data_IF_835406866299
#
_entry.id   IF_835406866299
#
_cell.length_a   1.000
_cell.length_b   1.000
_cell.length_c   1.000
_cell.angle_alpha   90.00
_cell.angle_beta   90.00
_cell.angle_gamma   90.00
#
_symmetry.space_group_name_H-M   'P 1'
#
loop_
_entity.id
_entity.type
_entity.pdbx_description
1 polymer ?
#
# COMPACT_ATOMS: atom_id res chain seq x y z
N UNK A 1 8.49 -11.27 -14.35
CA UNK A 1 7.55 -10.93 -14.24
C UNK A 1 7.09 -11.45 -12.65
N UNK A 2 7.46 -10.28 -11.84
CA UNK A 2 6.77 -11.00 -10.63
C UNK A 2 5.07 -10.78 -10.20
N UNK A 3 4.59 -12.21 -10.29
CA UNK A 3 3.16 -12.35 -9.77
C UNK A 3 2.80 -11.65 -8.51
N UNK A 4 1.75 -10.71 -8.74
CA UNK A 4 1.33 -9.97 -7.77
C UNK A 4 0.09 -10.51 -6.75
N UNK A 5 0.90 -10.85 -5.44
CA UNK A 5 0.85 -11.46 -4.39
C UNK A 5 1.70 -11.71 -3.44
N UNK A 6 2.49 -10.44 -3.57
CA UNK A 6 3.67 -10.22 -2.43
C UNK A 6 3.42 -9.66 -1.41
N UNK A 7 4.13 -10.23 -0.02
CA UNK A 7 4.00 -9.91 1.22
C UNK A 7 4.70 -8.61 1.44
N UNK A 8 4.27 -7.49 2.39
CA UNK A 8 4.79 -6.36 2.29
C UNK A 8 4.89 -6.26 4.11
N UNK A 9 5.52 -5.01 4.22
CA UNK A 9 5.58 -4.39 5.74
C UNK A 9 5.70 -3.19 6.03
N UNK A 10 4.78 -2.46 6.44
CA UNK A 10 5.01 -0.88 6.31
C UNK A 10 5.77 -0.12 7.17
N UNK A 11 6.90 1.15 6.40
CA UNK A 11 8.42 1.03 6.71
C UNK A 11 8.45 1.74 7.18
N UNK A 12 7.36 3.14 7.29
CA UNK A 12 6.96 4.36 7.61
C UNK A 12 6.09 4.35 9.27
N UNK A 13 6.37 5.54 9.88
CA UNK A 13 5.36 5.50 11.71
C UNK A 13 3.72 5.92 11.33
N UNK A 14 3.64 7.03 10.05
CA UNK A 14 2.59 6.82 9.46
C UNK A 14 1.97 6.89 8.32
N UNK A 15 1.61 6.26 7.39
CA UNK A 15 1.77 6.03 5.76
C UNK A 15 -0.10 6.60 5.88
N UNK A 16 -0.51 7.57 5.14
CA UNK A 16 -1.94 6.95 4.79
C UNK A 16 -2.48 6.02 3.72
N UNK A 17 -3.83 5.94 3.47
CA UNK A 17 -3.94 4.95 2.58
C UNK A 17 -5.02 6.10 1.74
N UNK A 18 -5.10 5.70 0.19
CA UNK A 18 -5.98 6.13 -0.61
C UNK A 18 -6.72 5.59 -1.37
N UNK A 19 -7.71 5.60 -1.56
CA UNK A 19 -9.05 5.89 -2.36
C UNK A 19 -8.07 5.52 -3.73
N UNK A 20 -7.38 5.82 -4.29
CA UNK A 20 -7.19 5.92 -5.99
C UNK A 20 -5.62 6.56 -5.74
N UNK A 21 -4.67 6.09 -6.34
CA UNK A 21 -3.17 7.13 -6.32
C UNK A 21 -3.70 8.52 -6.39
N UNK A 22 -3.44 9.34 -5.53
CA UNK A 22 -3.19 11.02 -5.22
C UNK A 22 -4.65 10.79 -4.54
N UNK A 23 -5.84 10.36 -4.21
CA UNK A 23 -6.97 10.61 -3.50
C UNK A 23 -6.63 10.35 -2.11
N UNK A 24 -6.19 10.61 -1.52
CA UNK A 24 -6.19 10.11 0.35
C UNK A 24 -7.40 10.20 0.95
N UNK A 25 -7.47 9.24 2.17
CA UNK A 25 -8.07 9.07 3.20
C UNK A 25 -7.81 10.06 4.55
N UNK A 26 -8.78 9.61 5.31
CA UNK A 26 -8.02 9.51 7.26
C UNK A 26 -7.34 8.55 7.40
N UNK A 27 -7.76 7.11 6.84
CA UNK A 27 -7.01 6.29 7.02
C UNK A 27 -5.63 5.70 6.85
N UNK A 28 -5.16 5.13 7.88
CA UNK A 28 -3.45 5.11 7.86
C UNK A 28 -3.37 3.29 7.96
N UNK A 29 -1.85 3.02 7.50
CA UNK A 29 -1.43 2.37 8.31
C UNK A 29 0.06 2.68 9.07
N UNK A 30 0.29 1.81 10.35
CA UNK A 30 1.78 2.44 10.65
C UNK A 30 2.42 2.02 10.56
N UNK A 31 4.17 1.54 10.91
CA UNK A 31 5.34 1.19 10.62
C UNK A 31 5.00 -0.73 11.52
N UNK A 32 5.69 -1.51 10.67
CA UNK A 32 5.49 -2.83 10.77
C UNK A 32 3.97 -3.46 10.68
N UNK A 33 3.07 -3.02 10.26
CA UNK A 33 1.54 -3.12 9.60
C UNK A 33 1.96 -4.41 8.27
N UNK A 34 1.69 -5.78 8.44
CA UNK A 34 1.68 -6.36 7.16
C UNK A 34 0.55 -6.41 6.39
N UNK A 35 1.31 -6.31 5.03
CA UNK A 35 -0.05 -6.09 3.88
C UNK A 35 0.45 -7.19 3.03
N UNK A 36 -0.66 -7.44 1.84
CA UNK A 36 -0.48 -7.92 0.74
C UNK A 36 -0.36 -7.19 -0.80
N UNK A 37 0.55 -7.09 -1.17
CA UNK A 37 0.33 -5.92 -2.31
C UNK A 37 -0.48 -6.97 -3.49
N UNK A 38 -1.41 -6.62 -3.84
CA UNK A 38 -2.51 -7.05 -4.97
C UNK A 38 -1.89 -6.63 -6.41
N UNK A 39 -1.22 -5.37 -6.75
CA UNK A 39 -1.29 -4.68 -7.53
C UNK A 39 -0.30 -3.43 -7.31
N UNK A 40 0.82 -3.29 -8.68
CA UNK A 40 1.30 -2.12 -9.25
C UNK A 40 0.96 -1.40 -10.10
N UNK A 41 0.80 0.02 -9.93
CA UNK A 41 0.70 1.05 -10.76
C UNK A 41 1.66 2.16 -10.65
N UNK A 42 1.91 3.30 -12.00
CA UNK A 42 2.62 4.10 -11.34
C UNK A 42 1.35 5.35 -11.61
N UNK A 43 1.50 6.52 -11.61
CA UNK A 43 1.26 7.56 -11.72
C UNK A 43 1.17 8.61 -13.01
N UNK A 44 0.57 9.81 -13.44
CA UNK A 44 1.18 10.36 -14.58
C UNK A 44 2.45 11.23 -14.38
N UNK A 45 2.68 11.37 -12.88
CA UNK A 45 3.76 12.15 -12.09
C UNK A 45 5.09 10.65 -11.99
N UNK A 46 4.58 9.39 -12.18
CA UNK A 46 5.87 8.72 -12.11
C UNK A 46 5.81 7.90 -10.88
N UNK A 47 5.04 8.14 -10.23
CA UNK A 47 4.93 7.89 -8.71
C UNK A 47 4.63 6.69 -8.70
N UNK A 48 5.25 5.50 -7.94
CA UNK A 48 4.73 4.06 -7.83
C UNK A 48 4.00 4.09 -6.49
N UNK A 49 2.77 3.32 -7.05
CA UNK A 49 1.59 2.73 -6.14
C UNK A 49 1.62 1.24 -5.64
N UNK A 50 1.14 1.13 -4.49
CA UNK A 50 0.61 -0.50 -4.75
C UNK A 50 -1.09 -0.07 -4.35
N UNK A 51 -2.06 -1.51 -5.00
CA UNK A 51 -3.10 -1.36 -4.36
C UNK A 51 -2.45 -2.64 -3.18
N UNK A 52 -3.08 -2.83 -1.63
CA UNK A 52 -3.21 -3.21 -1.32
C UNK A 52 -4.04 -4.24 -0.47
N UNK A 53 -3.95 -5.42 0.34
CA UNK A 53 -4.92 -5.86 0.93
C UNK A 53 -4.31 -5.96 2.71
N UNK A 54 -5.01 -5.20 3.44
CA UNK A 54 -4.59 -5.06 4.76
C UNK A 54 -6.01 -5.96 5.67
N UNK A 55 -5.35 -6.62 6.65
CA UNK A 55 -6.04 -7.65 7.53
C UNK A 55 -6.14 -6.83 9.05
N UNK A 56 -6.90 -6.21 9.14
CA UNK A 56 -7.20 -5.74 10.86
C UNK A 56 -8.53 -6.30 10.94
N UNK A 57 -9.40 -5.44 11.85
CA UNK A 57 -10.69 -5.54 12.56
C UNK A 57 -11.56 -6.43 11.46
N UNK A 58 -11.22 -5.38 9.95
CA UNK A 58 -12.12 -5.55 8.70
C UNK A 58 -10.49 -5.76 7.50
N UNK A 59 -10.98 -6.61 6.84
CA UNK A 59 -10.27 -6.21 5.82
C UNK A 59 -10.13 -5.15 4.67
N UNK A 60 -9.50 -4.45 4.31
CA UNK A 60 -9.38 -3.13 3.69
C UNK A 60 -8.38 -3.00 2.36
N UNK A 61 -9.27 -2.89 1.26
CA UNK A 61 -8.57 -2.75 0.06
C UNK A 61 -7.94 -1.58 -0.34
N UNK A 62 -6.83 -0.66 -0.42
CA UNK A 62 -6.71 0.35 -0.62
C UNK A 62 -5.24 0.52 -1.38
N UNK A 63 -5.06 2.01 -1.65
CA UNK A 63 -3.95 2.31 -2.26
C UNK A 63 -2.58 2.79 -1.60
N UNK A 64 -1.82 2.54 -1.18
CA UNK A 64 -0.32 3.27 -0.50
C UNK A 64 0.66 3.89 -1.34
N UNK A 65 1.73 4.65 -0.96
CA UNK A 65 2.95 4.77 -2.06
C UNK A 65 3.76 3.86 -1.97
N UNK A 66 4.80 3.03 -3.15
CA UNK A 66 5.21 1.95 -2.93
C UNK A 66 6.83 2.25 -1.72
N UNK A 67 6.97 3.48 -2.06
CA UNK A 67 8.01 3.79 -1.05
C UNK A 67 7.94 3.72 0.31
N UNK A 68 6.55 3.19 0.87
CA UNK A 68 6.34 3.19 2.21
C UNK A 68 6.06 1.54 2.79
N UNK A 69 6.64 0.79 1.53
CA UNK A 69 6.75 -0.61 2.03
C UNK A 69 7.48 -1.06 1.33
N UNK A 70 8.17 -2.07 2.30
CA UNK A 70 9.07 -3.20 1.86
C UNK A 70 8.76 -4.28 1.89
N UNK A 71 9.25 -4.60 0.93
CA UNK A 71 8.83 -6.10 0.10
C UNK A 71 9.69 -7.50 0.58
N UNK A 72 9.18 -8.11 0.59
CA UNK A 72 9.75 -9.50 1.11
C UNK A 72 9.95 -10.62 -0.56
#
# INVERSE_FOLDING_TARGET
MLGFNSLGIINKDKQYLYNSPNRITRMYLVKGDKIRVLKEEKDEKGDTWYFISYKGRKEINMWIKADSVDLN
#
